data_IF_364832781676
#
_entry.id   IF_364832781676
#
_cell.length_a   1.000
_cell.length_b   1.000
_cell.length_c   1.000
_cell.angle_alpha   90.00
_cell.angle_beta   90.00
_cell.angle_gamma   90.00
#
_symmetry.space_group_name_H-M   'P 1'
#
loop_
_entity.id
_entity.type
_entity.pdbx_description
1 polymer ?
#
# COMPACT_ATOMS: atom_id res chain seq x y z
N UNK A 1 -8.83 -3.90 14.91
CA UNK A 1 -8.81 -2.80 15.93
C UNK A 1 -8.86 -1.11 15.67
N UNK A 2 -9.46 -0.95 16.86
CA UNK A 2 -10.13 0.82 16.53
C UNK A 2 -9.01 2.05 16.88
N UNK A 3 -8.02 1.52 16.35
CA UNK A 3 -6.53 2.92 16.11
C UNK A 3 -6.96 3.25 15.26
N UNK A 4 -7.13 5.21 15.56
CA UNK A 4 -7.38 5.71 14.51
C UNK A 4 -6.01 6.03 13.98
N UNK A 5 -5.99 6.10 12.38
CA UNK A 5 -5.09 6.97 11.46
C UNK A 5 -4.33 8.33 12.15
N UNK A 6 -2.88 8.27 12.33
CA UNK A 6 -2.85 9.63 12.81
C UNK A 6 -2.63 10.74 12.24
N UNK A 7 -3.03 10.70 10.56
CA UNK A 7 -2.52 11.58 9.69
C UNK A 7 -3.89 12.09 9.29
N UNK A 8 -4.15 13.47 8.96
CA UNK A 8 -5.34 14.22 8.39
C UNK A 8 -4.80 13.98 6.55
N UNK A 9 -5.72 14.58 5.71
CA UNK A 9 -5.56 14.81 4.65
C UNK A 9 -4.01 15.99 4.31
N UNK A 10 -4.40 16.97 5.20
CA UNK A 10 -3.47 18.05 5.54
C UNK A 10 -1.98 17.56 5.62
N UNK A 11 -2.03 16.52 6.61
CA UNK A 11 -0.47 16.46 7.21
C UNK A 11 -0.03 15.54 6.23
N UNK A 12 -0.48 13.98 5.81
CA UNK A 12 -0.20 13.45 4.70
C UNK A 12 -0.01 13.90 3.60
N UNK A 13 -0.53 14.64 2.95
CA UNK A 13 -0.54 15.38 1.41
C UNK A 13 0.74 16.35 1.65
N UNK A 14 0.95 17.13 3.06
CA UNK A 14 2.34 17.60 3.18
C UNK A 14 3.33 17.14 2.91
N UNK A 15 3.45 16.16 3.83
CA UNK A 15 4.62 14.61 4.04
C UNK A 15 4.79 14.20 2.85
N UNK A 16 3.67 13.87 1.54
CA UNK A 16 4.27 13.35 0.13
C UNK A 16 4.26 14.37 -0.52
N UNK A 17 4.40 15.93 -0.51
CA UNK A 17 4.79 17.19 -1.07
C UNK A 17 6.22 16.98 -0.44
N UNK A 18 6.45 16.98 0.87
CA UNK A 18 8.05 17.35 0.33
C UNK A 18 8.99 15.93 0.42
N UNK A 19 8.11 14.64 0.00
CA UNK A 19 8.90 13.48 -0.06
C UNK A 19 9.24 13.70 -1.83
N UNK A 20 8.61 14.84 -2.88
CA UNK A 20 8.25 14.88 -4.15
C UNK A 20 6.99 14.30 -4.72
N UNK A 21 5.82 13.94 -4.07
CA UNK A 21 5.00 13.28 -4.69
C UNK A 21 4.08 14.52 -4.80
N UNK A 22 3.28 14.47 -5.72
CA UNK A 22 2.38 15.23 -6.69
C UNK A 22 0.83 15.20 -6.27
N UNK A 23 0.68 13.35 -6.70
CA UNK A 23 -0.45 13.49 -6.47
C UNK A 23 -0.57 12.10 -5.89
N UNK A 24 -1.71 11.64 -4.77
CA UNK A 24 -2.03 10.33 -3.96
C UNK A 24 -3.35 9.94 -4.29
N UNK A 25 -3.68 8.62 -4.37
CA UNK A 25 -5.10 7.88 -4.32
C UNK A 25 -4.94 7.56 -2.75
N UNK A 26 -5.96 8.04 -1.58
CA UNK A 26 -6.07 7.59 -0.53
C UNK A 26 -7.55 6.36 -0.93
N UNK A 27 -7.41 5.79 0.78
CA UNK A 27 -8.20 5.20 0.84
C UNK A 27 -9.79 6.02 1.24
N UNK A 28 -11.04 5.69 0.31
CA UNK A 28 -12.26 5.99 1.07
C UNK A 28 -12.57 4.70 1.82
N UNK A 29 -12.39 4.62 3.64
CA UNK A 29 -12.20 3.52 3.98
C UNK A 29 -14.11 3.44 4.53
N UNK A 30 -15.27 2.24 3.76
CA UNK A 30 -15.96 2.02 3.53
C UNK A 30 -16.34 1.15 5.23
N UNK A 31 -16.99 1.79 6.16
CA UNK A 31 -17.61 1.06 7.50
C UNK A 31 -18.33 0.52 6.96
N UNK A 32 -18.49 -1.09 7.76
CA UNK A 32 -19.83 -2.19 7.79
C UNK A 32 -21.08 -1.52 8.30
N UNK A 33 -22.38 -1.84 7.26
CA UNK A 33 -23.27 -1.19 6.83
C UNK A 33 -23.76 0.55 7.03
N UNK A 34 -23.07 1.54 6.49
CA UNK A 34 -22.63 2.48 5.97
C UNK A 34 -23.21 2.48 4.06
N UNK A 35 -23.28 3.73 3.94
CA UNK A 35 -23.80 3.50 2.49
C UNK A 35 -22.23 3.93 1.13
N UNK A 36 -21.74 3.63 0.12
CA UNK A 36 -20.44 4.05 -0.44
C UNK A 36 -20.58 5.28 -0.59
N UNK A 37 -21.71 6.06 -1.49
CA UNK A 37 -21.70 6.73 -1.55
C UNK A 37 -21.42 8.32 -0.91
N UNK A 38 -22.01 7.58 0.23
CA UNK A 38 -21.84 9.03 1.63
C UNK A 38 -20.37 8.52 2.23
N UNK A 39 -19.78 7.21 2.31
CA UNK A 39 -18.80 7.12 2.05
C UNK A 39 -17.69 8.27 1.68
N UNK A 40 -17.75 8.11 -0.05
CA UNK A 40 -17.18 8.52 -0.61
C UNK A 40 -17.03 10.55 -0.54
N UNK A 41 -18.16 10.92 -0.26
CA UNK A 41 -18.84 12.38 0.31
C UNK A 41 -18.18 12.75 1.37
N UNK A 42 -17.55 12.15 2.22
CA UNK A 42 -17.04 12.20 3.40
C UNK A 42 -15.88 12.41 3.54
N UNK A 43 -15.03 11.43 2.80
CA UNK A 43 -13.83 11.71 2.67
C UNK A 43 -13.41 12.64 1.16
N UNK A 44 -14.15 13.02 0.42
CA UNK A 44 -14.04 14.02 -0.45
C UNK A 44 -14.29 15.81 0.46
N UNK A 45 -14.98 15.73 1.37
CA UNK A 45 -14.90 16.91 1.89
C UNK A 45 -13.96 16.78 2.89
N UNK A 46 -13.52 15.86 2.89
CA UNK A 46 -12.39 15.87 4.25
C UNK A 46 -11.08 16.19 2.99
N UNK A 47 -10.57 15.71 2.13
CA UNK A 47 -9.74 16.15 1.42
C UNK A 47 -9.82 17.36 0.53
N UNK A 48 -11.06 17.99 0.38
CA UNK A 48 -11.18 19.50 -0.30
C UNK A 48 -10.68 19.83 0.61
N UNK A 49 -11.00 20.37 1.93
CA UNK A 49 -10.49 20.75 3.30
C UNK A 49 -9.09 20.94 3.40
N UNK A 50 -8.51 20.01 2.81
CA UNK A 50 -6.77 19.71 3.53
C UNK A 50 -5.71 19.27 2.62
N UNK A 51 -6.12 18.41 2.06
CA UNK A 51 -4.96 18.43 0.93
C UNK A 51 -4.33 19.32 0.02
N UNK A 52 -3.41 19.21 -0.17
CA UNK A 52 -1.93 20.06 -0.52
C UNK A 52 -2.05 19.83 -2.21
N UNK A 53 -1.67 18.76 -2.45
CA UNK A 53 -1.75 17.98 -3.83
C UNK A 53 -3.14 17.27 -4.11
N UNK A 54 -2.67 16.89 -5.45
CA UNK A 54 -3.67 15.89 -6.08
C UNK A 54 -4.06 14.91 -5.23
N UNK A 55 -5.59 14.40 -5.58
CA UNK A 55 -6.03 13.05 -4.69
C UNK A 55 -6.96 12.38 -5.53
N UNK A 56 -7.38 11.34 -5.56
CA UNK A 56 -7.90 10.15 -5.82
C UNK A 56 -8.02 9.22 -5.01
N UNK A 57 -9.40 8.05 -5.23
CA UNK A 57 -9.35 7.78 -3.93
C UNK A 57 -9.78 5.84 -4.31
N UNK A 58 -9.25 4.94 -3.33
CA UNK A 58 -9.62 3.76 -3.68
C UNK A 58 -10.92 3.45 -2.82
N UNK A 59 -11.91 3.09 -3.30
CA UNK A 59 -13.42 2.90 -2.43
C UNK A 59 -13.00 1.56 -2.11
N UNK A 60 -12.98 1.52 -0.58
CA UNK A 60 -12.88 0.44 -0.10
C UNK A 60 -14.41 -0.02 0.02
N UNK A 61 -14.44 -1.49 -0.23
CA UNK A 61 -15.62 -2.45 -0.30
C UNK A 61 -15.44 -3.08 1.18
N UNK A 62 -16.50 -3.72 1.92
CA UNK A 62 -15.93 -3.89 3.49
C UNK A 62 -17.28 -4.88 3.52
N UNK A 63 -18.38 -4.43 3.25
CA UNK A 63 -19.64 -4.51 2.95
C UNK A 63 -20.72 -4.60 2.06
N UNK A 64 -20.91 -6.02 1.04
CA UNK A 64 -22.01 -5.71 -0.24
C UNK A 64 -22.90 -5.96 -0.01
N UNK A 65 -23.98 -6.02 1.32
CA UNK A 65 -25.12 -6.39 2.02
C UNK A 65 -26.08 -5.21 2.14
N UNK A 66 -25.53 -4.12 2.27
CA UNK A 66 -25.49 -2.97 1.91
C UNK A 66 -26.98 -2.19 1.28
N UNK A 67 -28.19 -2.35 1.41
CA UNK A 67 -29.01 -1.61 0.17
C UNK A 67 -28.36 -0.98 -0.70
N UNK A 68 -28.81 -1.38 -2.36
CA UNK A 68 -28.42 -0.01 -3.10
C UNK A 68 -26.72 -0.32 -3.58
N UNK A 69 -25.82 -1.42 -2.76
CA UNK A 69 -24.99 -1.71 -3.51
C UNK A 69 -24.53 -1.72 -4.67
N UNK A 70 -24.72 -2.69 -5.24
CA UNK A 70 -24.36 -2.40 -7.01
C UNK A 70 -24.37 -1.22 -7.77
N UNK A 71 -25.86 -0.66 -7.10
CA UNK A 71 -26.38 0.80 -8.32
C UNK A 71 -25.52 1.85 -7.60
N UNK A 72 -25.21 1.81 -6.48
CA UNK A 72 -23.82 3.03 -5.89
C UNK A 72 -22.80 3.05 -6.42
N UNK A 73 -22.29 1.46 -6.40
CA UNK A 73 -20.40 1.50 -7.07
C UNK A 73 -20.79 1.93 -8.35
N UNK A 74 -21.43 1.01 -9.11
CA UNK A 74 -21.82 1.56 -10.47
C UNK A 74 -21.56 2.96 -10.76
N UNK A 75 -22.75 3.90 -9.83
CA UNK A 75 -22.58 5.39 -10.08
C UNK A 75 -21.64 5.76 -9.74
N UNK A 76 -20.98 5.73 -8.40
CA UNK A 76 -19.29 5.91 -8.31
C UNK A 76 -18.23 5.74 -9.29
N UNK A 77 -18.54 4.39 -9.97
CA UNK A 77 -17.44 4.75 -10.94
C UNK A 77 -17.21 5.16 -12.37
N UNK A 78 -18.80 5.77 -12.53
CA UNK A 78 -19.17 6.44 -13.54
C UNK A 78 -19.09 7.82 -12.85
N UNK A 79 -18.94 8.28 -11.91
CA UNK A 79 -18.52 9.41 -11.99
C UNK A 79 -16.72 9.72 -11.92
N UNK A 80 -16.30 8.79 -11.78
CA UNK A 80 -14.62 8.62 -11.99
C UNK A 80 -13.85 8.03 -10.78
N UNK A 81 -14.78 7.68 -10.21
CA UNK A 81 -13.77 6.76 -8.85
C UNK A 81 -13.05 5.68 -9.40
N UNK A 82 -12.63 5.09 -10.37
CA UNK A 82 -12.23 4.03 -10.91
C UNK A 82 -11.65 2.85 -9.99
N UNK A 83 -10.78 3.00 -9.17
CA UNK A 83 -10.20 2.24 -8.13
C UNK A 83 -10.89 1.94 -7.11
N UNK A 84 -11.12 0.56 -6.82
CA UNK A 84 -11.93 -0.43 -5.95
C UNK A 84 -11.14 -1.23 -5.09
N UNK A 85 -10.95 -1.05 -3.73
CA UNK A 85 -10.17 -1.67 -2.81
C UNK A 85 -11.05 -3.17 -2.34
N UNK A 86 -10.81 -4.32 -2.26
CA UNK A 86 -11.37 -5.31 -1.37
C UNK A 86 -9.93 -6.10 -0.37
N UNK A 87 -10.09 -6.93 0.02
CA UNK A 87 -9.42 -7.49 1.39
C UNK A 87 -10.34 -8.66 1.51
N UNK A 88 -9.35 -9.66 1.37
CA UNK A 88 -9.02 -11.28 1.91
C UNK A 88 -8.79 -11.63 3.12
N UNK A 89 -8.33 -10.70 3.80
CA UNK A 89 -8.27 -11.05 5.16
C UNK A 89 -8.66 -9.56 6.48
N UNK A 90 -8.44 -9.90 7.45
CA UNK A 90 -9.13 -8.84 8.55
C UNK A 90 -10.61 -9.04 8.31
N UNK A 91 -11.24 -7.93 9.82
CA UNK A 91 -12.57 -7.80 9.96
C UNK A 91 -13.45 -7.15 8.55
N UNK A 92 -12.56 -7.09 7.98
CA UNK A 92 -13.06 -5.95 6.70
C UNK A 92 -13.02 -6.71 5.50
N UNK A 93 -12.42 -8.16 5.43
CA UNK A 93 -12.64 -9.36 4.57
C UNK A 93 -13.90 -9.26 3.47
N UNK A 94 -13.97 -9.77 2.74
CA UNK A 94 -14.79 -9.89 1.45
C UNK A 94 -14.64 -11.61 1.54
N UNK A 95 -15.74 -12.28 1.05
CA UNK A 95 -15.93 -13.63 0.76
C UNK A 95 -15.64 -13.71 -0.73
N UNK A 96 -15.43 -15.39 -1.12
CA UNK A 96 -15.09 -14.90 -2.44
C UNK A 96 -16.72 -14.85 -3.31
N UNK A 97 -17.35 -15.02 -3.18
CA UNK A 97 -18.46 -14.65 -3.64
C UNK A 97 -18.68 -13.01 -3.59
N UNK A 98 -18.54 -12.34 -2.58
CA UNK A 98 -18.98 -11.20 -2.49
C UNK A 98 -17.58 -10.30 -3.48
N UNK A 99 -16.34 -10.82 -3.75
CA UNK A 99 -15.47 -10.11 -4.35
C UNK A 99 -15.72 -10.57 -6.01
N UNK A 100 -15.82 -11.90 -5.84
CA UNK A 100 -16.44 -12.00 -7.86
C UNK A 100 -17.56 -11.10 -7.87
N UNK A 101 -18.47 -10.52 -7.06
CA UNK A 101 -19.88 -9.82 -7.58
C UNK A 101 -19.13 -8.23 -7.57
N UNK A 102 -18.27 -7.77 -6.54
CA UNK A 102 -17.77 -6.79 -6.84
C UNK A 102 -16.74 -6.52 -7.98
N UNK A 103 -16.09 -7.27 -8.40
CA UNK A 103 -15.31 -7.87 -9.86
C UNK A 103 -16.22 -7.75 -11.10
N UNK A 104 -17.39 -8.53 -11.05
CA UNK A 104 -18.46 -8.33 -12.12
C UNK A 104 -18.83 -6.63 -12.22
N UNK A 105 -19.21 -6.12 -11.19
CA UNK A 105 -19.72 -4.73 -11.11
C UNK A 105 -18.66 -3.78 -11.83
N UNK A 106 -17.26 -3.66 -11.33
CA UNK A 106 -16.36 -3.07 -11.87
C UNK A 106 -16.13 -3.13 -13.40
N UNK A 107 -15.82 -4.32 -13.74
CA UNK A 107 -15.67 -5.02 -15.00
C UNK A 107 -16.35 -4.14 -15.72
N UNK A 108 -18.43 -4.22 -15.55
CA UNK A 108 -19.81 -3.67 -16.60
C UNK A 108 -19.27 -2.32 -16.63
N UNK A 109 -18.31 -1.48 -15.38
CA UNK A 109 -17.94 -0.64 -15.58
C UNK A 109 -16.43 0.12 -15.78
N UNK A 110 -15.89 -0.70 -16.09
CA UNK A 110 -14.08 -0.15 -16.63
C UNK A 110 -13.63 0.50 -15.31
N UNK A 111 -13.68 -0.20 -14.36
CA UNK A 111 -12.52 -0.09 -13.11
C UNK A 111 -11.79 -0.64 -12.62
N UNK A 112 -11.26 -0.79 -12.28
CA UNK A 112 -9.86 -1.56 -11.84
C UNK A 112 -10.07 -1.69 -10.40
N UNK A 113 -10.02 -3.63 -9.74
CA UNK A 113 -10.11 -4.14 -8.74
C UNK A 113 -8.71 -4.37 -7.45
N UNK A 114 -8.45 -3.81 -6.65
CA UNK A 114 -7.66 -3.56 -5.97
C UNK A 114 -7.08 -4.61 -4.44
N UNK A 115 -6.45 -5.43 -4.48
CA UNK A 115 -6.74 -6.63 -3.91
C UNK A 115 -5.60 -6.65 -2.55
N UNK A 116 -5.67 -6.61 -1.42
CA UNK A 116 -4.84 -7.19 -0.07
C UNK A 116 -5.17 -8.35 -0.09
N UNK A 117 -4.00 -9.30 -0.15
CA UNK A 117 -4.04 -10.86 -0.81
C UNK A 117 -3.30 -11.33 0.37
N UNK A 118 -3.91 -11.80 1.52
CA UNK A 118 -3.71 -12.86 2.33
C UNK A 118 -4.97 -13.74 2.96
N UNK A 119 -4.20 -14.78 3.36
CA UNK A 119 -5.51 -16.13 3.28
C UNK A 119 -5.81 -16.17 4.73
N UNK A 120 -7.05 -15.49 5.40
CA UNK A 120 -7.10 -15.16 6.69
C UNK A 120 -7.28 -16.37 7.56
N UNK A 121 -7.52 -17.33 6.89
CA UNK A 121 -7.88 -19.26 7.97
C UNK A 121 -6.14 -19.03 8.26
N UNK A 122 -5.45 -19.47 7.05
CA UNK A 122 -3.49 -19.43 7.43
C UNK A 122 -3.29 -18.48 8.72
N UNK A 123 -3.64 -17.19 8.25
CA UNK A 123 -3.28 -16.14 9.25
C UNK A 123 -3.74 -16.26 10.66
N UNK A 124 -5.47 -16.63 10.75
CA UNK A 124 -5.83 -17.53 12.02
C UNK A 124 -5.13 -18.41 12.80
N UNK A 125 -4.81 -19.39 12.12
CA UNK A 125 -4.17 -20.72 12.59
C UNK A 125 -2.88 -20.23 12.88
N UNK A 126 -2.07 -19.57 12.27
CA UNK A 126 -0.41 -18.97 12.62
C UNK A 126 -0.86 -18.65 13.80
N UNK A 127 -1.23 -17.44 14.04
CA UNK A 127 -1.78 -16.15 15.10
C UNK A 127 -1.91 -17.46 16.36
N UNK A 128 -2.93 -18.40 15.99
CA UNK A 128 -3.90 -19.32 17.34
C UNK A 128 -2.51 -20.00 17.72
N UNK A 129 -1.62 -20.11 16.91
CA UNK A 129 -0.44 -21.67 17.04
C UNK A 129 0.74 -20.42 18.42
N UNK A 130 1.14 -19.83 17.81
CA UNK A 130 1.99 -18.91 18.19
C UNK A 130 1.39 -18.20 19.90
N UNK A 131 -0.06 -17.87 20.33
CA UNK A 131 -0.59 -17.41 21.21
C UNK A 131 -0.36 -18.54 22.15
N UNK A 132 -0.69 -19.61 21.72
CA UNK A 132 -0.69 -20.99 22.53
C UNK A 132 0.65 -21.57 22.69
N UNK A 133 1.39 -21.36 22.44
CA UNK A 133 2.98 -21.46 22.34
C UNK A 133 3.48 -19.84 23.79
N UNK A 134 3.12 -19.21 23.76
CA UNK A 134 3.01 -17.66 24.96
C UNK A 134 4.29 -17.13 23.74
N UNK A 135 4.08 -17.12 22.37
CA UNK A 135 4.70 -16.47 21.62
C UNK A 135 4.03 -14.72 21.49
N UNK A 136 4.35 -14.11 21.89
CA UNK A 136 3.64 -12.86 21.83
C UNK A 136 4.24 -11.52 21.45
N UNK A 137 5.97 -11.29 21.41
CA UNK A 137 6.33 -10.13 20.90
C UNK A 137 6.55 -10.24 19.94
N UNK A 138 6.82 -8.72 19.57
CA UNK A 138 6.65 -8.10 18.06
C UNK A 138 7.09 -8.61 16.83
N UNK A 139 8.82 -9.55 16.87
CA UNK A 139 9.33 -10.30 16.04
C UNK A 139 8.29 -11.67 15.67
N UNK A 140 7.23 -12.03 16.03
CA UNK A 140 6.51 -12.96 15.85
C UNK A 140 5.36 -12.51 14.89
N UNK A 141 5.25 -11.18 14.72
CA UNK A 141 4.47 -11.08 13.72
C UNK A 141 4.68 -11.41 12.42
N UNK A 142 5.90 -11.51 11.92
CA UNK A 142 6.01 -11.91 10.75
C UNK A 142 5.94 -13.56 10.45
N UNK A 143 5.80 -14.54 11.73
CA UNK A 143 5.74 -15.75 11.72
C UNK A 143 4.18 -16.09 11.60
N UNK A 144 3.47 -14.87 12.68
CA UNK A 144 2.19 -15.29 12.14
C UNK A 144 1.43 -14.80 10.74
N UNK A 145 2.37 -14.48 9.69
CA UNK A 145 2.13 -14.12 8.61
C UNK A 145 2.68 -15.02 7.34
N UNK A 146 2.42 -16.04 7.51
CA UNK A 146 3.97 -17.21 7.00
C UNK A 146 3.38 -16.91 5.23
N UNK A 147 4.26 -16.94 4.41
CA UNK A 147 4.59 -16.96 3.23
C UNK A 147 3.16 -17.62 2.18
N UNK A 148 2.74 -18.70 2.61
CA UNK A 148 1.38 -19.07 1.89
C UNK A 148 0.74 -18.77 2.46
N UNK A 149 0.09 -17.68 3.00
CA UNK A 149 -1.28 -16.79 3.19
C UNK A 149 -1.18 -15.63 1.93
N UNK A 150 -0.05 -15.22 1.84
CA UNK A 150 0.11 -14.13 0.57
C UNK A 150 0.31 -15.28 -0.70
N UNK A 151 0.71 -16.24 -1.02
CA UNK A 151 1.13 -17.13 -1.75
C UNK A 151 -0.28 -17.51 -2.91
N UNK A 152 -0.76 -18.17 -1.62
CA UNK A 152 -2.03 -19.16 -1.91
C UNK A 152 -3.53 -17.74 -2.37
N UNK A 153 -3.57 -16.51 -1.65
CA UNK A 153 -3.78 -15.35 -2.02
C UNK A 153 -4.04 -15.12 -3.41
N UNK A 154 -3.11 -14.95 -3.60
CA UNK A 154 -2.65 -14.21 -5.00
C UNK A 154 -2.78 -14.82 -5.90
N UNK A 155 -2.46 -16.42 -5.93
CA UNK A 155 -2.57 -17.36 -6.59
C UNK A 155 -4.39 -17.24 -7.07
N UNK A 156 -5.13 -17.68 -5.95
CA UNK A 156 -6.58 -16.94 -6.46
C UNK A 156 -7.44 -16.05 -6.88
N UNK A 157 -6.92 -15.06 -6.22
CA UNK A 157 -7.27 -14.05 -7.14
C UNK A 157 -7.00 -13.35 -9.00
N UNK A 158 -5.35 -13.76 -8.52
CA UNK A 158 -4.84 -13.79 -10.55
C UNK A 158 -6.10 -14.96 -11.30
N UNK A 159 -6.95 -15.81 -10.41
CA UNK A 159 -7.73 -16.93 -11.17
C UNK A 159 -8.86 -16.00 -11.18
N UNK A 160 -9.25 -15.81 -10.11
CA UNK A 160 -10.45 -14.55 -10.29
C UNK A 160 -10.47 -14.00 -11.37
N UNK A 161 -9.15 -13.05 -11.70
CA UNK A 161 -9.18 -12.34 -12.27
C UNK A 161 -9.32 -12.59 -13.90
N UNK A 162 -8.31 -13.80 -14.31
CA UNK A 162 -8.55 -14.85 -15.38
C UNK A 162 -9.84 -14.83 -15.52
N UNK A 163 -10.39 -15.92 -14.88
CA UNK A 163 -11.96 -16.52 -15.26
C UNK A 163 -13.07 -15.26 -15.69
N UNK A 164 -12.84 -14.31 -14.89
CA UNK A 164 -14.05 -12.96 -15.03
C UNK A 164 -13.09 -12.11 -16.36
N UNK A 165 -11.76 -11.61 -16.97
CA UNK A 165 -11.50 -11.16 -17.82
C UNK A 165 -11.42 -9.99 -16.63
N UNK A 166 -11.58 -9.59 -15.87
CA UNK A 166 -11.19 -8.31 -14.68
C UNK A 166 -9.89 -8.03 -14.29
N UNK A 167 -9.85 -6.89 -15.17
CA UNK A 167 -8.41 -5.96 -14.46
C UNK A 167 -8.24 -5.35 -12.87
N UNK A 168 -6.91 -6.29 -12.69
CA UNK A 168 -6.67 -6.40 -10.97
C UNK A 168 -5.20 -5.60 -10.55
N UNK A 169 -5.35 -5.26 -9.39
CA UNK A 169 -3.81 -4.36 -8.94
C UNK A 169 -3.91 -5.34 -7.45
N UNK A 170 -3.01 -6.71 -7.30
CA UNK A 170 -2.60 -7.02 -6.14
C UNK A 170 -1.35 -6.04 -5.53
N UNK A 171 -2.12 -5.84 -4.56
CA UNK A 171 -1.28 -4.90 -3.77
C UNK A 171 0.00 -5.15 -2.41
N UNK A 172 1.01 -4.46 -2.50
CA UNK A 172 2.25 -4.60 -1.46
C UNK A 172 2.70 -5.71 -1.67
N UNK A 173 3.04 -6.75 -3.18
CA UNK A 173 3.89 -7.94 -3.16
C UNK A 173 4.86 -7.96 -2.19
N UNK A 174 5.24 -9.33 -1.43
CA UNK A 174 6.12 -9.14 -0.56
C UNK A 174 7.02 -10.17 -0.74
N UNK A 175 7.03 -11.26 -1.08
CA UNK A 175 7.32 -12.51 -1.79
C UNK A 175 7.63 -13.15 -2.90
N UNK A 176 8.83 -13.46 -3.10
CA UNK A 176 9.06 -14.56 -4.31
C UNK A 176 8.23 -14.90 -5.11
N UNK A 177 7.36 -15.90 -4.38
CA UNK A 177 6.29 -16.93 -4.71
C UNK A 177 5.09 -15.68 -5.48
N UNK A 178 4.67 -14.66 -4.65
CA UNK A 178 3.96 -13.89 -5.03
C UNK A 178 4.42 -13.21 -6.46
N UNK A 179 5.33 -12.87 -6.65
CA UNK A 179 5.89 -12.10 -7.54
C UNK A 179 5.87 -13.11 -9.07
N UNK A 180 5.93 -13.91 -8.61
CA UNK A 180 6.39 -15.38 -9.68
C UNK A 180 4.82 -16.14 -9.94
N UNK A 181 3.62 -15.81 -8.87
CA UNK A 181 2.42 -16.20 -9.85
C UNK A 181 1.69 -14.81 -10.10
N UNK A 182 1.81 -13.63 -9.82
CA UNK A 182 1.71 -12.91 -11.32
C UNK A 182 2.31 -12.84 -12.28
N UNK A 183 3.38 -13.16 -12.47
CA UNK A 183 4.31 -13.34 -14.00
C UNK A 183 3.46 -14.44 -14.57
N UNK A 184 3.10 -15.71 -13.92
CA UNK A 184 2.96 -16.62 -14.18
C UNK A 184 0.91 -16.51 -14.68
N UNK A 185 0.59 -15.44 -13.93
CA UNK A 185 -1.20 -15.06 -14.57
C UNK A 185 -1.10 -14.11 -15.73
N UNK A 186 -0.32 -13.16 -15.76
CA UNK A 186 0.22 -12.35 -16.91
C UNK A 186 0.45 -13.11 -18.07
N UNK A 187 1.60 -13.66 -17.95
CA UNK A 187 1.90 -15.02 -19.08
C UNK A 187 0.56 -16.18 -19.76
N UNK A 188 -0.48 -16.11 -19.07
CA UNK A 188 -1.44 -16.83 -19.49
C UNK A 188 -2.78 -15.88 -20.00
N UNK A 189 -2.26 -14.79 -20.07
CA UNK A 189 -3.31 -13.68 -20.07
C UNK A 189 -4.43 -12.81 -19.25
N UNK A 190 -3.81 -13.14 -18.19
CA UNK A 190 -4.81 -12.36 -16.99
C UNK A 190 -4.18 -10.76 -17.13
N UNK A 191 -5.12 -10.19 -17.02
CA UNK A 191 -5.30 -8.51 -16.49
C UNK A 191 -5.01 -8.37 -14.85
N UNK A 192 -3.67 -8.73 -14.81
CA UNK A 192 -3.28 -8.60 -13.71
C UNK A 192 -2.13 -7.70 -13.45
N UNK A 193 -1.61 -6.90 -12.88
CA UNK A 193 -1.24 -5.57 -12.33
C UNK A 193 -0.80 -6.03 -11.08
N UNK A 194 0.49 -5.56 -10.38
CA UNK A 194 1.23 -5.93 -8.51
C UNK A 194 2.18 -4.88 -8.62
N UNK A 195 1.88 -4.07 -7.24
CA UNK A 195 3.11 -3.41 -6.74
C UNK A 195 3.63 -3.94 -5.46
N UNK A 196 4.98 -3.08 -5.61
CA UNK A 196 5.68 -3.57 -3.80
C UNK A 196 5.76 -2.38 -3.16
N UNK A 197 6.43 -2.11 -2.14
CA UNK A 197 6.67 -1.20 -1.28
C UNK A 197 8.07 -0.88 -0.91
N UNK A 198 8.99 0.36 -0.43
CA UNK A 198 10.08 0.38 -0.29
C UNK A 198 10.62 -0.43 1.00
N UNK A 199 10.14 -0.74 2.10
CA UNK A 199 9.53 -1.44 3.47
C UNK A 199 10.46 -2.91 2.93
N UNK A 200 9.41 -3.09 1.49
CA UNK A 200 9.90 -4.89 1.14
C UNK A 200 11.38 -4.96 0.14
N UNK A 201 11.67 -3.75 -0.10
CA UNK A 201 12.99 -3.58 -0.88
C UNK A 201 13.99 -3.29 -0.28
N UNK A 202 14.23 -3.03 1.06
CA UNK A 202 15.21 -2.78 1.50
C UNK A 202 15.11 -3.15 3.29
N UNK A 203 14.37 -3.30 3.74
CA UNK A 203 14.40 -4.40 4.94
C UNK A 203 13.71 -5.40 5.28
N UNK A 204 14.19 -6.39 6.39
CA UNK A 204 14.04 -8.00 6.60
C UNK A 204 13.06 -7.82 7.47
N UNK A 205 12.83 -9.11 7.92
CA UNK A 205 11.86 -9.08 8.81
C UNK A 205 12.73 -8.88 10.27
N UNK A 206 13.87 -8.83 10.67
CA UNK A 206 14.72 -8.97 11.01
C UNK A 206 15.05 -7.41 12.32
N UNK A 207 14.21 -6.48 11.78
CA UNK A 207 13.92 -5.36 11.86
C UNK A 207 12.80 -5.73 12.66
N UNK A 208 11.94 -6.39 13.03
CA UNK A 208 10.93 -6.75 14.15
C UNK A 208 11.78 -7.32 15.31
N UNK A 209 13.01 -7.86 15.46
CA UNK A 209 13.73 -8.23 16.22
C UNK A 209 14.66 -6.99 17.33
N UNK A 210 14.11 -6.30 17.42
CA UNK A 210 14.15 -5.03 18.24
C UNK A 210 13.76 -5.37 20.34
N UNK A 211 14.14 -4.80 21.34
CA UNK A 211 14.08 -5.13 22.41
C UNK A 211 12.71 -4.27 23.04
N UNK A 212 12.57 -5.28 23.34
CA UNK A 212 10.94 -5.36 24.26
C UNK A 212 9.53 -4.92 22.88
N UNK A 213 8.77 -3.83 22.99
CA UNK A 213 8.12 -3.53 21.82
C UNK A 213 8.27 -2.63 20.90
N UNK A 214 9.70 -2.05 20.72
CA UNK A 214 10.12 -1.55 19.91
C UNK A 214 9.86 -1.74 18.28
N UNK A 215 10.51 -3.05 17.92
CA UNK A 215 10.25 -3.69 16.51
C UNK A 215 8.53 -3.24 16.17
N UNK A 216 7.38 -3.56 17.14
CA UNK A 216 6.09 -2.67 16.60
C UNK A 216 6.17 -1.47 15.44
N UNK A 217 7.18 -0.82 15.57
CA UNK A 217 7.18 0.57 14.88
C UNK A 217 7.77 0.08 13.39
N UNK A 218 7.79 -1.18 13.02
CA UNK A 218 7.95 -1.55 11.69
C UNK A 218 7.07 -2.48 11.58
N UNK A 219 6.34 -3.03 12.39
CA UNK A 219 5.17 -3.78 11.77
C UNK A 219 4.17 -3.34 11.19
N UNK A 220 3.98 -4.39 9.56
CA UNK A 220 2.60 -4.04 8.46
C UNK A 220 2.59 -5.60 8.10
N UNK A 221 1.67 -5.54 7.16
CA UNK A 221 0.81 -6.65 6.76
C UNK A 221 0.90 -6.57 4.93
N UNK A 222 1.49 -7.64 4.42
CA UNK A 222 2.33 -8.44 5.15
C UNK A 222 3.33 -8.05 4.96
N UNK A 223 4.05 -8.82 6.34
CA UNK A 223 5.59 -8.51 6.87
C UNK A 223 6.56 -8.36 6.42
N UNK A 224 7.76 -7.60 6.34
CA UNK A 224 8.99 -7.28 5.36
C UNK A 224 9.44 -9.08 5.58
N UNK A 225 10.38 -9.63 4.45
CA UNK A 225 10.43 -10.94 4.55
C UNK A 225 11.94 -11.06 4.44
N UNK A 226 12.87 -12.20 3.59
CA UNK A 226 14.33 -12.09 3.78
C UNK A 226 14.95 -10.98 2.70
N UNK A 227 16.21 -11.50 2.63
CA UNK A 227 16.75 -10.98 2.23
C UNK A 227 16.77 -11.28 0.74
N UNK A 228 16.86 -12.99 0.12
CA UNK A 228 16.14 -13.16 -1.31
C UNK A 228 15.21 -12.20 -1.66
N UNK A 229 14.24 -12.36 -1.13
CA UNK A 229 12.87 -12.05 -1.56
C UNK A 229 13.13 -10.67 -1.82
N UNK A 230 13.84 -9.33 -1.30
CA UNK A 230 14.29 -8.09 -1.75
C UNK A 230 15.17 -8.32 -2.90
N UNK A 231 16.26 -9.61 -3.18
CA UNK A 231 16.66 -9.39 -4.66
C UNK A 231 15.76 -9.50 -5.81
N UNK A 232 14.62 -10.92 -5.25
CA UNK A 232 13.71 -11.31 -6.26
C UNK A 232 12.88 -9.97 -6.84
N UNK A 233 12.28 -9.25 -5.88
CA UNK A 233 11.39 -8.48 -5.66
C UNK A 233 11.87 -6.94 -6.97
N UNK A 234 13.14 -6.22 -6.98
CA UNK A 234 13.93 -5.67 -7.64
C UNK A 234 14.18 -6.18 -9.06
N UNK A 235 13.98 -7.81 -8.92
CA UNK A 235 14.37 -8.23 -10.53
C UNK A 235 13.52 -8.29 -11.16
N UNK A 236 11.87 -8.35 -10.34
CA UNK A 236 10.33 -8.56 -11.15
C UNK A 236 10.07 -7.25 -10.97
N UNK A 237 10.53 -5.78 -10.31
CA UNK A 237 10.29 -4.53 -10.94
C UNK A 237 11.64 -4.59 -12.24
N UNK A 238 12.43 -5.12 -12.20
CA UNK A 238 13.30 -4.74 -13.76
C UNK A 238 12.83 -4.91 -14.83
N UNK A 239 12.02 -6.68 -14.28
CA UNK A 239 11.15 -7.82 -15.86
C UNK A 239 9.81 -7.01 -16.03
N UNK A 240 9.25 -5.70 -15.14
CA UNK A 240 8.45 -5.46 -15.83
C UNK A 240 6.76 -6.77 -15.52
N UNK A 241 7.27 -7.26 -14.03
CA UNK A 241 6.50 -8.19 -13.62
C UNK A 241 5.53 -7.50 -12.82
N UNK A 242 6.66 -6.69 -11.59
CA UNK A 242 5.60 -5.29 -10.98
C UNK A 242 6.18 -4.54 -11.64
N UNK A 243 4.78 -4.05 -11.44
CA UNK A 243 4.61 -2.21 -12.47
C UNK A 243 4.20 -1.11 -11.30
N UNK A 244 4.95 -1.33 -10.35
CA UNK A 244 4.61 0.12 -9.49
C UNK A 244 5.18 -0.05 -8.00
N UNK A 245 5.94 0.80 -7.64
CA UNK A 245 6.42 0.88 -6.38
C UNK A 245 5.46 1.96 -5.66
N UNK A 246 4.58 1.42 -4.72
CA UNK A 246 3.60 2.31 -3.53
C UNK A 246 4.12 2.72 -2.49
N UNK A 247 3.51 3.47 -1.91
CA UNK A 247 3.86 4.10 -0.67
C UNK A 247 3.12 2.94 0.80
N UNK A 248 2.37 2.10 0.90
CA UNK A 248 1.15 1.50 2.04
C UNK A 248 1.30 2.34 2.97
N UNK A 249 1.00 3.32 3.14
CA UNK A 249 1.09 4.70 3.64
C UNK A 249 0.15 4.53 4.79
N UNK A 250 0.17 3.97 5.95
CA UNK A 250 -0.36 3.66 7.18
C UNK A 250 -0.01 4.04 8.65
N UNK A 251 -0.14 5.28 8.68
CA UNK A 251 0.51 6.14 9.89
C UNK A 251 -0.64 6.02 11.37
N UNK A 252 0.20 4.90 11.91
CA UNK A 252 -0.17 4.72 13.29
C UNK A 252 1.22 5.43 14.61
N UNK A 253 0.63 5.76 15.39
CA UNK A 253 1.64 6.70 16.34
C UNK A 253 2.07 5.40 17.41
N UNK A 254 3.33 5.76 17.49
CA UNK A 254 4.56 4.53 18.27
C UNK A 254 4.16 5.07 19.61
N UNK A 255 2.47 5.22 20.28
CA UNK A 255 2.22 5.42 21.97
C UNK A 255 0.75 4.85 22.10
N UNK A 256 0.55 5.54 23.32
CA UNK A 256 -0.98 4.87 23.98
C UNK A 256 -2.11 4.90 23.22
N UNK A 257 -2.24 5.98 22.04
CA UNK A 257 -3.21 6.65 20.74
C UNK A 257 -3.17 5.71 19.67
N UNK A 258 -1.96 4.97 19.39
CA UNK A 258 -1.71 4.42 18.26
C UNK A 258 -1.32 3.37 18.59
N UNK A 259 -0.13 2.38 18.06
CA UNK A 259 0.46 1.00 18.18
C UNK A 259 0.63 0.45 19.56
N UNK A 260 0.63 1.18 20.65
CA UNK A 260 0.94 1.37 22.20
C UNK A 260 -0.42 0.92 22.64
N UNK A 261 -1.70 1.20 21.99
CA UNK A 261 -2.94 1.53 22.90
C UNK A 261 -3.34 -0.06 23.96
N UNK A 262 -2.58 -1.00 23.66
CA UNK A 262 -2.73 -2.57 24.11
C UNK A 262 -2.09 -2.30 25.66
N UNK A 263 -1.45 -1.02 25.56
CA UNK A 263 -0.43 -1.19 26.48
C UNK A 263 1.24 -1.56 26.72
N UNK A 264 1.51 -1.39 28.13
CA UNK A 264 3.24 -1.87 27.88
C UNK A 264 3.81 -3.22 27.55
N UNK A 265 2.51 -4.41 27.70
CA UNK A 265 2.47 -5.76 26.98
C UNK A 265 1.86 -6.15 26.34
N UNK A 266 1.68 -5.54 25.21
CA UNK A 266 1.15 -5.89 24.10
C UNK A 266 1.54 -6.67 23.36
N UNK A 267 0.84 -7.86 22.96
CA UNK A 267 1.24 -8.89 22.03
C UNK A 267 1.23 -8.26 20.84
N UNK A 268 1.85 -9.27 19.78
CA UNK A 268 1.87 -8.56 18.48
C UNK A 268 0.66 -8.58 17.59
N UNK A 269 -0.08 -9.47 18.28
CA UNK A 269 -1.64 -9.13 17.57
C UNK A 269 -2.90 -8.26 18.26
N UNK A 270 -2.23 -7.28 18.80
CA UNK A 270 -2.61 -5.95 19.71
C UNK A 270 -1.81 -4.92 18.99
N UNK A 271 -0.93 -5.13 18.13
CA UNK A 271 0.10 -3.55 17.80
C UNK A 271 -0.52 -3.15 16.34
N UNK A 272 -1.21 -2.25 16.15
CA UNK A 272 -1.63 -1.77 15.16
C UNK A 272 -0.29 -2.32 13.75
N UNK A 273 -0.54 -2.66 12.53
CA UNK A 273 0.16 -3.30 11.32
C UNK A 273 -0.03 -1.70 10.15
N UNK A 274 0.99 -1.10 9.98
CA UNK A 274 0.97 -0.02 9.15
C UNK A 274 2.41 0.60 9.34
N UNK A 275 3.02 1.47 8.46
CA UNK A 275 4.15 2.10 8.39
C UNK A 275 4.02 3.32 7.73
N UNK A 276 4.83 5.03 8.25
CA UNK A 276 4.66 5.76 7.45
C UNK A 276 5.47 5.86 6.55
N UNK A 277 4.90 6.27 5.29
CA UNK A 277 6.20 6.06 4.02
C UNK A 277 5.81 7.02 3.04
N UNK A 278 4.82 8.03 2.77
CA UNK A 278 4.90 9.07 1.86
C UNK A 278 5.85 9.67 1.29
N UNK A 279 6.84 10.40 2.70
CA UNK A 279 7.69 10.88 2.48
C UNK A 279 9.08 10.53 1.75
N UNK A 280 9.15 9.63 2.18
CA UNK A 280 10.63 8.94 2.16
C UNK A 280 10.14 7.45 0.71
N UNK A 281 9.20 7.09 0.72
CA UNK A 281 8.92 6.26 -0.72
C UNK A 281 10.22 7.04 -2.11
N UNK A 282 9.73 8.32 -2.41
CA UNK A 282 10.62 8.56 -3.49
C UNK A 282 11.72 8.80 -3.03
N UNK A 283 12.72 9.65 -2.17
CA UNK A 283 14.22 9.77 -2.05
C UNK A 283 14.35 8.72 -1.51
N UNK A 284 13.80 7.24 -1.46
CA UNK A 284 14.27 6.08 -0.61
C UNK A 284 14.83 5.47 -2.62
N UNK A 285 13.56 5.75 -3.37
CA UNK A 285 13.73 5.38 -4.96
C UNK A 285 14.91 5.63 -5.78
N UNK A 286 14.67 6.83 -5.56
CA UNK A 286 15.67 8.16 -6.07
C UNK A 286 17.57 7.63 -5.95
N UNK A 287 17.80 7.56 -4.39
CA UNK A 287 19.12 6.97 -3.87
C UNK A 287 19.32 5.76 -4.74
N UNK A 288 18.13 4.54 -4.67
CA UNK A 288 18.75 3.28 -5.14
C UNK A 288 18.47 3.02 -6.75
N UNK A 289 18.06 3.90 -7.74
CA UNK A 289 17.53 3.83 -8.88
C UNK A 289 18.13 4.84 -9.96
N UNK A 290 18.35 6.11 -9.24
CA UNK A 290 19.35 7.19 -10.10
C UNK A 290 20.31 7.78 -9.80
N UNK A 291 20.57 7.62 -8.47
CA UNK A 291 22.14 7.75 -7.66
C UNK A 291 23.27 6.29 -7.63
N UNK A 292 22.47 5.32 -6.59
CA UNK A 292 22.90 4.16 -7.60
C UNK A 292 22.64 3.27 -8.51
N UNK A 293 22.68 3.78 -9.52
CA UNK A 293 22.24 3.05 -11.14
C UNK A 293 21.50 1.49 -11.04
N UNK A 294 20.32 1.69 -9.77
CA UNK A 294 19.49 0.81 -10.45
C UNK A 294 18.06 0.92 -11.17
N UNK A 295 18.48 1.07 -12.29
CA UNK A 295 17.55 1.20 -13.75
C UNK A 295 17.44 2.48 -14.07
N UNK A 296 17.95 2.99 -13.03
CA UNK A 296 18.18 4.86 -13.62
C UNK A 296 17.13 5.94 -14.29
N UNK A 297 16.78 7.08 -14.38
CA UNK A 297 15.68 8.07 -13.86
C UNK A 297 14.67 7.29 -15.26
N UNK A 298 14.88 6.65 -16.19
CA UNK A 298 13.43 6.66 -16.70
C UNK A 298 12.52 5.38 -16.20
N UNK A 299 13.00 4.14 -15.31
CA UNK A 299 12.82 3.47 -14.78
C UNK A 299 12.02 3.83 -13.39
N UNK A 300 13.01 5.01 -12.95
CA UNK A 300 12.40 5.52 -11.45
C UNK A 300 10.94 6.71 -11.91
N UNK A 301 10.83 7.04 -12.61
CA UNK A 301 9.76 7.59 -12.98
C UNK A 301 8.60 6.74 -13.64
N UNK A 302 9.26 5.74 -14.12
CA UNK A 302 7.87 4.76 -14.40
C UNK A 302 7.48 3.88 -13.77
N UNK A 303 8.22 3.54 -12.34
CA UNK A 303 7.86 2.99 -11.39
C UNK A 303 7.07 3.15 -10.14
N UNK A 304 6.94 5.10 -10.41
CA UNK A 304 6.74 5.77 -9.52
C UNK A 304 5.86 6.68 -10.03
N UNK A 305 5.45 7.09 -11.05
CA UNK A 305 4.38 7.69 -11.77
C UNK A 305 4.11 7.33 -12.84
N UNK A 306 4.09 6.90 -14.03
CA UNK A 306 3.65 7.07 -14.91
C UNK A 306 3.03 5.66 -14.98
N UNK A 307 3.29 4.56 -14.95
CA UNK A 307 3.00 3.43 -14.76
C UNK A 307 1.57 3.01 -13.56
N UNK A 308 1.36 4.29 -12.43
CA UNK A 308 0.73 4.06 -11.68
C UNK A 308 -0.90 4.92 -12.91
N UNK A 309 -0.40 6.09 -12.78
CA UNK A 309 -1.08 7.12 -13.99
C UNK A 309 -1.75 6.33 -15.00
N UNK A 310 -1.24 5.69 -15.97
CA UNK A 310 -1.90 4.22 -16.78
C UNK A 310 -2.85 3.36 -16.13
N UNK A 311 -2.07 2.93 -14.94
CA UNK A 311 -2.89 1.25 -14.35
C UNK A 311 -4.06 1.99 -13.74
N UNK A 312 -4.30 2.83 -13.35
CA UNK A 312 -5.04 3.75 -12.48
C UNK A 312 -6.26 4.79 -13.13
N UNK A 313 -5.54 5.09 -14.16
CA UNK A 313 -6.48 5.68 -15.09
C UNK A 313 -7.03 7.37 -14.78
N UNK A 314 -5.71 8.03 -14.41
CA UNK A 314 -5.74 9.06 -14.00
C UNK A 314 -5.39 10.17 -15.25
N UNK A 315 -6.22 11.16 -15.48
CA UNK A 315 -6.41 11.30 -16.38
C UNK A 315 -5.31 12.88 -16.42
N UNK A 316 -4.40 13.58 -17.54
CA UNK A 316 -3.56 14.25 -17.86
C UNK A 316 -2.23 14.26 -16.62
N UNK A 317 -1.85 12.98 -16.16
CA UNK A 317 -0.72 12.74 -14.75
C UNK A 317 0.03 11.65 -15.26
N UNK A 318 1.06 11.86 -14.80
CA UNK A 318 2.24 10.31 -15.37
C UNK A 318 3.53 10.72 -15.79
N UNK A 319 3.65 12.21 -16.87
CA UNK A 319 4.09 12.74 -18.00
C UNK A 319 3.99 13.89 -18.63
N UNK A 320 5.23 14.60 -19.03
CA UNK A 320 5.70 15.97 -19.05
C UNK A 320 5.42 15.83 -20.52
N UNK A 321 4.36 16.48 -21.14
CA UNK A 321 3.31 16.42 -22.34
C UNK A 321 2.82 18.02 -22.14
N UNK A 322 2.77 18.40 -23.51
CA UNK A 322 1.36 19.11 -23.88
C UNK A 322 0.15 18.85 -23.56
N UNK A 323 -0.49 19.30 -22.45
CA UNK A 323 -1.73 19.03 -22.36
C UNK A 323 -2.24 18.64 -20.97
N UNK A 324 -0.97 17.80 -20.50
CA UNK A 324 -0.55 17.40 -19.23
C UNK A 324 -0.56 18.42 -18.37
N UNK A 325 -1.18 17.92 -16.53
CA UNK A 325 -0.94 18.60 -15.10
C UNK A 325 0.53 18.92 -15.53
N UNK A 326 0.70 20.18 -14.71
CA UNK A 326 2.08 20.77 -14.42
C UNK A 326 2.53 19.68 -13.36
N UNK A 327 2.47 18.53 -12.85
CA UNK A 327 2.99 18.20 -11.62
C UNK A 327 4.73 17.56 -11.74
N UNK A 328 5.63 18.46 -11.25
CA UNK A 328 6.81 18.36 -11.27
C UNK A 328 7.51 18.55 -10.37
N UNK A 329 8.53 17.65 -10.15
CA UNK A 329 9.31 17.65 -8.89
C UNK A 329 10.76 17.70 -9.61
N UNK A 330 11.64 18.73 -9.11
CA UNK A 330 13.22 18.93 -9.44
C UNK A 330 13.49 18.39 -7.97
N UNK A 331 14.98 17.59 -8.63
CA UNK A 331 15.30 16.89 -7.52
C UNK A 331 17.08 17.63 -7.40
N UNK A 332 17.68 17.63 -6.10
CA UNK A 332 19.15 18.22 -6.35
C UNK A 332 19.65 15.88 -6.06
N UNK A 333 20.75 15.88 -7.01
CA UNK A 333 20.70 14.22 -7.18
C UNK A 333 22.25 14.38 -6.13
N UNK A 334 22.58 15.62 -5.87
CA UNK A 334 24.08 15.42 -4.58
C UNK A 334 23.95 16.02 -3.40
N UNK A 335 22.84 15.73 -2.87
CA UNK A 335 22.07 16.34 -1.48
C UNK A 335 22.00 14.76 -0.72
N UNK A 336 23.11 14.71 0.05
CA UNK A 336 22.98 13.44 0.91
C UNK A 336 22.28 14.07 2.27
N UNK A 337 21.43 12.94 3.12
CA UNK A 337 20.22 12.82 4.02
C UNK A 337 20.71 11.80 4.88
N UNK A 338 20.70 11.94 6.20
CA UNK A 338 20.88 10.73 7.08
C UNK A 338 19.49 11.42 7.89
N UNK A 339 18.69 10.33 7.96
CA UNK A 339 17.09 10.38 8.03
C UNK A 339 17.40 10.19 9.82
N UNK A 340 16.87 11.37 10.64
CA UNK A 340 16.59 11.66 11.87
C UNK A 340 15.43 11.07 12.33
N UNK A 341 15.16 10.93 13.62
CA UNK A 341 13.96 10.19 14.70
C UNK A 341 12.74 10.78 13.72
N UNK A 342 12.92 12.12 13.73
CA UNK A 342 11.28 13.72 13.85
C UNK A 342 11.86 14.08 13.00
N UNK A 343 12.26 13.81 11.66
CA UNK A 343 12.29 14.55 10.05
C UNK A 343 11.01 14.74 9.09
N UNK A 344 10.31 13.47 9.70
CA UNK A 344 9.04 13.59 8.79
C UNK A 344 8.03 14.40 9.29
N UNK A 345 7.44 14.97 8.36
CA UNK A 345 5.95 15.86 8.34
C UNK A 345 4.99 15.31 8.34
N UNK A 346 4.85 14.29 8.61
CA UNK A 346 3.56 13.34 9.11
C UNK A 346 3.36 13.16 10.68
N UNK A 347 1.94 13.11 11.42
CA UNK A 347 2.01 12.96 12.55
C UNK A 347 2.34 11.59 13.36
N UNK A 348 2.89 10.78 12.90
CA UNK A 348 3.33 9.37 13.80
C UNK A 348 3.93 9.61 14.33
N UNK A 349 5.27 10.63 14.55
CA UNK A 349 6.18 11.01 15.62
C UNK A 349 7.40 9.72 15.73
N UNK A 350 7.77 9.17 14.76
CA UNK A 350 8.30 8.48 14.49
C UNK A 350 8.97 7.92 13.28
N UNK A 351 10.35 8.03 12.85
CA UNK A 351 10.38 7.63 11.23
C UNK A 351 11.60 5.72 11.31
N UNK A 352 10.30 5.26 10.24
CA UNK A 352 10.85 3.49 10.37
C UNK A 352 12.59 3.61 9.74
N UNK A 353 12.78 5.13 9.21
CA UNK A 353 13.73 4.76 8.42
C UNK A 353 15.33 5.83 9.24
N UNK A 354 15.24 6.48 10.48
CA UNK A 354 15.78 6.62 11.19
C UNK A 354 17.52 5.95 10.99
N UNK A 355 18.50 6.94 10.75
CA UNK A 355 20.07 6.46 10.41
C UNK A 355 20.26 5.91 8.85
N UNK A 356 19.06 5.76 8.00
CA UNK A 356 19.48 5.43 7.00
C UNK A 356 20.17 6.89 6.29
N UNK A 357 20.90 6.80 5.61
CA UNK A 357 21.44 7.55 4.40
C UNK A 357 21.11 7.37 2.86
N UNK A 358 20.98 8.27 2.27
CA UNK A 358 20.30 8.74 1.31
C UNK A 358 20.92 9.64 0.28
N UNK A 359 21.02 9.88 -1.12
CA UNK A 359 21.88 10.94 -2.09
C UNK A 359 21.08 10.99 -3.24
N UNK A 360 20.18 12.14 -3.21
CA UNK A 360 18.95 12.46 -4.02
C UNK A 360 17.73 12.92 -3.08
N UNK A 361 17.45 14.11 -3.52
CA UNK A 361 16.45 14.75 -2.23
C UNK A 361 15.41 15.74 -3.24
N UNK A 362 14.15 15.86 -3.01
CA UNK A 362 13.59 17.29 -4.04
C UNK A 362 13.60 17.98 -3.48
N UNK A 363 13.87 19.34 -4.17
CA UNK A 363 13.90 20.31 -3.93
C UNK A 363 12.38 21.47 -3.85
N UNK A 364 11.80 20.76 -5.14
CA UNK A 364 10.58 21.87 -5.92
C UNK A 364 9.71 20.74 -5.72
N UNK A 365 8.11 21.13 -5.75
CA UNK A 365 7.19 20.18 -6.16
C UNK A 365 6.45 21.34 -6.48
N UNK A 366 5.54 20.89 -7.17
CA UNK A 366 4.58 21.60 -8.41
C UNK A 366 3.26 20.85 -8.95
#
# INVERSE_FOLDING_TARGET
MGVMNADTFETATRSAALGGTTSVISFAAHAKGAGLAETVADYSARATRGAMIDYAFHITVTDTDVPDFESELAALIDAGNRSIKVFTTYNIQLTDAQILATMKIARAQGALVCVHAETDAILADAKAHLLAEGKTAPHYHAASHPRMAEIEAVERICRFAEYLGQPVMLFHISTTEGADAVRAARARGAPVWAETCPHYLFMTEDILCKPGLEGGKWMCSPPQRHEDDQHALWDALQAGDLQIVSSDHAPYRFDETGKLSAGPDARFDQIANGLPGLETRLPLMFDAMVTNGRGGPMAFAQLTASAAAAIYGLPNKGELALGMDADITLWDPTKTVTYGANDLHDNVGYNPWEGYEITGWPTDVW
#
